data_IF_673951080895
#
_entry.id   IF_673951080895
#
_cell.length_a   1.000
_cell.length_b   1.000
_cell.length_c   1.000
_cell.angle_alpha   90.00
_cell.angle_beta   90.00
_cell.angle_gamma   90.00
#
_symmetry.space_group_name_H-M   'P 1'
#
loop_
_entity.id
_entity.type
_entity.pdbx_description
1 polymer ?
#
# COMPACT_ATOMS: atom_id res chain seq x y z
N UNK A 1 -13.25 3.61 13.66
CA UNK A 1 -12.63 3.02 12.50
C UNK A 1 -13.61 2.24 11.58
N UNK A 2 -13.25 2.47 10.42
CA UNK A 2 -14.94 1.51 9.40
C UNK A 2 -14.29 -0.01 9.45
N UNK A 3 -15.71 -0.60 9.79
CA UNK A 3 -15.36 -2.10 9.92
C UNK A 3 -15.10 -2.59 8.89
N UNK A 4 -14.40 -3.61 8.83
CA UNK A 4 -13.93 -4.41 7.52
C UNK A 4 -15.10 -4.63 6.44
N UNK A 5 -15.28 -4.64 5.45
CA UNK A 5 -16.64 -5.56 4.96
C UNK A 5 -16.65 -6.96 5.17
N UNK A 6 -18.09 -7.62 4.87
CA UNK A 6 -17.96 -9.02 4.59
C UNK A 6 -16.73 -9.33 3.14
N UNK A 7 -16.20 -10.55 3.65
CA UNK A 7 -15.87 -11.33 2.21
C UNK A 7 -15.35 -12.67 2.72
N UNK A 8 -14.56 -13.16 1.68
CA UNK A 8 -13.94 -14.50 1.91
C UNK A 8 -12.25 -13.76 1.57
N UNK A 9 -11.50 -14.31 2.11
CA UNK A 9 -9.92 -14.50 1.79
C UNK A 9 -9.09 -13.37 3.00
N UNK A 10 -8.17 -12.55 2.23
CA UNK A 10 -7.16 -11.71 2.92
C UNK A 10 -7.83 -10.10 2.53
N UNK A 11 -7.65 -9.38 4.01
CA UNK A 11 -8.06 -7.95 4.22
C UNK A 11 -6.85 -7.42 2.99
N UNK A 12 -8.02 -6.23 2.24
CA UNK A 12 -7.09 -5.33 1.24
C UNK A 12 -7.05 -3.88 1.91
N UNK A 13 -6.30 -3.19 1.97
CA UNK A 13 -6.15 -2.32 2.08
C UNK A 13 -5.80 -1.40 0.54
N UNK A 14 -6.61 -0.70 0.03
CA UNK A 14 -6.36 0.16 -0.97
C UNK A 14 -6.49 1.73 -0.75
N UNK A 15 -5.11 2.82 -1.06
CA UNK A 15 -4.98 3.65 -0.80
C UNK A 15 -5.07 4.29 -2.48
N UNK A 16 -5.85 4.72 -3.26
CA UNK A 16 -5.84 5.21 -4.52
C UNK A 16 -5.85 6.72 -4.80
N UNK A 17 -5.20 6.89 -6.06
CA UNK A 17 -5.81 8.24 -7.02
C UNK A 17 -6.96 8.14 -7.98
N UNK A 18 -7.85 9.07 -7.66
CA UNK A 18 -9.14 9.42 -8.75
C UNK A 18 -8.79 9.39 -10.14
N UNK A 19 -7.49 9.76 -10.38
CA UNK A 19 -6.87 9.92 -12.04
C UNK A 19 -6.48 9.02 -12.34
N UNK A 20 -6.32 8.11 -11.83
CA UNK A 20 -5.51 6.68 -12.16
C UNK A 20 -6.10 5.94 -12.92
N UNK A 21 -5.40 5.97 -14.41
CA UNK A 21 -6.98 5.63 -16.04
C UNK A 21 -6.85 3.92 -15.50
N UNK A 22 -6.29 3.01 -14.65
CA UNK A 22 -6.45 1.60 -14.09
C UNK A 22 -7.71 1.71 -13.07
N UNK A 23 -8.01 3.02 -12.60
CA UNK A 23 -8.94 2.37 -11.27
C UNK A 23 -9.96 1.77 -11.52
N UNK A 24 -11.06 1.54 -12.74
CA UNK A 24 -12.19 0.94 -12.70
C UNK A 24 -11.89 -0.70 -13.21
N UNK A 25 -11.07 -1.07 -14.00
CA UNK A 25 -10.67 -2.37 -14.09
C UNK A 25 -9.46 -3.00 -12.38
N UNK A 26 -8.99 -1.68 -12.29
CA UNK A 26 -8.15 -2.81 -10.91
C UNK A 26 -9.83 -3.00 -10.01
N UNK A 27 -10.90 -1.84 -9.89
CA UNK A 27 -11.50 -2.01 -8.59
C UNK A 27 -13.00 -3.10 -9.15
N UNK A 28 -13.11 -3.34 -10.53
CA UNK A 28 -13.49 -4.53 -10.66
C UNK A 28 -12.88 -5.81 -10.66
N UNK A 29 -11.36 -5.70 -10.51
CA UNK A 29 -10.74 -7.27 -10.32
C UNK A 29 -10.89 -7.18 -8.41
N UNK A 30 -10.80 -6.70 -7.64
CA UNK A 30 -11.28 -6.18 -6.80
C UNK A 30 -12.57 -7.13 -6.01
N UNK A 31 -13.22 -6.25 -6.50
CA UNK A 31 -14.72 -7.33 -6.47
C UNK A 31 -14.92 -8.13 -7.03
N UNK A 32 -14.73 -8.77 -8.18
CA UNK A 32 -14.48 -10.17 -8.74
C UNK A 32 -13.55 -11.31 -7.28
N UNK A 33 -12.32 -10.41 -6.60
CA UNK A 33 -11.72 -11.51 -5.46
C UNK A 33 -12.43 -11.88 -4.11
N UNK A 34 -13.62 -10.57 -4.02
CA UNK A 34 -14.12 -11.00 -3.21
C UNK A 34 -13.81 -10.90 -1.55
N UNK A 35 -12.86 -10.42 -1.76
CA UNK A 35 -11.66 -9.87 -0.41
C UNK A 35 -12.47 -8.57 -0.09
N UNK A 36 -12.18 -8.99 1.70
CA UNK A 36 -12.95 -7.73 2.17
C UNK A 36 -11.62 -6.43 2.16
N UNK A 37 -12.17 -5.89 1.78
CA UNK A 37 -11.48 -4.30 0.80
C UNK A 37 -11.54 -3.16 1.60
N UNK A 38 -11.10 -1.97 2.15
CA UNK A 38 -11.17 -0.75 2.40
C UNK A 38 -10.25 -0.23 1.41
N UNK A 39 -11.13 0.77 0.74
CA UNK A 39 -10.63 1.76 0.18
C UNK A 39 -10.64 3.29 0.43
N UNK A 40 -9.56 3.66 0.33
CA UNK A 40 -9.34 4.88 -0.02
C UNK A 40 -9.02 6.24 -1.29
N UNK A 41 -9.83 6.67 -1.86
CA UNK A 41 -9.87 7.39 -3.24
C UNK A 41 -10.49 9.07 -2.95
N UNK A 42 -9.11 9.66 -2.75
CA UNK A 42 -9.66 10.63 -2.61
C UNK A 42 -10.44 11.42 -4.48
N UNK A 43 -11.67 12.30 -4.37
CA UNK A 43 -12.19 12.55 -5.05
C UNK A 43 -12.07 11.36 -6.81
N UNK A 44 -13.04 10.21 -5.51
CA UNK A 44 -13.43 9.44 -6.89
C UNK A 44 -14.42 9.79 -7.04
N UNK A 45 -14.95 9.62 -8.97
CA UNK A 45 -16.41 9.81 -9.30
C UNK A 45 -17.65 8.76 -8.56
N UNK A 46 -18.43 9.87 -7.65
CA UNK A 46 -19.35 9.20 -7.43
C UNK A 46 -20.23 7.89 -7.99
N UNK A 47 -20.72 7.62 -9.05
CA UNK A 47 -21.24 6.54 -10.40
C UNK A 47 -20.29 5.54 -9.76
N UNK A 48 -18.75 5.30 -10.04
CA UNK A 48 -17.73 4.60 -10.24
C UNK A 48 -17.90 4.14 -8.39
N UNK A 49 -17.93 4.94 -7.38
CA UNK A 49 -17.89 4.45 -6.39
C UNK A 49 -19.41 4.05 -5.85
N UNK A 50 -20.36 3.79 -6.38
CA UNK A 50 -21.74 3.77 -6.03
C UNK A 50 -21.62 2.36 -6.73
N UNK A 51 -21.28 1.69 -7.86
CA UNK A 51 -21.03 0.79 -8.43
C UNK A 51 -20.02 -0.56 -7.49
N UNK A 52 -19.04 0.20 -7.02
CA UNK A 52 -18.12 -0.41 -6.37
C UNK A 52 -18.42 -0.69 -4.95
N UNK A 53 -19.19 0.05 -4.08
CA UNK A 53 -19.59 -0.27 -2.97
C UNK A 53 -20.53 -0.57 -2.16
N UNK A 54 -19.85 -1.71 -1.65
CA UNK A 54 -20.51 -3.24 -0.92
C UNK A 54 -20.76 -4.20 -0.62
N UNK A 55 -20.66 -5.52 -0.96
CA UNK A 55 -20.38 -6.73 0.06
C UNK A 55 -18.94 -6.60 0.80
N UNK A 56 -18.25 -6.37 -0.28
CA UNK A 56 -16.90 -6.83 -0.05
C UNK A 56 -15.77 -5.61 -0.42
N UNK A 57 -16.30 -4.37 -0.65
CA UNK A 57 -15.65 -3.54 -1.10
C UNK A 57 -16.55 -2.15 -0.20
N UNK A 58 -15.42 -1.26 0.81
CA UNK A 58 -16.04 -0.55 1.32
C UNK A 58 -15.42 0.96 1.13
N UNK A 59 -15.94 1.79 1.20
CA UNK A 59 -15.22 3.07 0.59
C UNK A 59 -15.20 3.90 1.92
N UNK A 60 -13.73 4.95 2.20
CA UNK A 60 -13.58 5.54 3.33
C UNK A 60 -14.02 6.94 2.65
N UNK A 61 -14.77 7.92 2.98
CA UNK A 61 -15.17 9.29 2.74
C UNK A 61 -13.97 10.25 3.61
N UNK A 62 -12.75 9.76 4.59
CA UNK A 62 -12.10 10.77 5.46
C UNK A 62 -11.01 9.49 5.40
N UNK A 63 -9.87 10.47 4.70
CA UNK A 63 -8.33 9.92 5.63
C UNK A 63 -8.22 8.92 6.46
N UNK A 64 -8.21 7.51 6.43
CA UNK A 64 -7.77 6.18 7.66
C UNK A 64 -6.65 6.24 8.34
N UNK A 65 -6.25 6.09 9.35
CA UNK A 65 -4.83 6.21 10.09
C UNK A 65 -4.33 4.86 9.68
N UNK A 66 -3.31 5.27 8.83
CA UNK A 66 -2.65 4.16 8.31
C UNK A 66 -1.95 2.99 9.19
N UNK A 67 -1.25 3.59 10.59
CA UNK A 67 -1.26 2.71 11.40
C UNK A 67 -2.05 1.90 12.27
N UNK A 68 -3.41 2.04 12.25
CA UNK A 68 -3.96 1.61 13.00
C UNK A 68 -4.95 0.38 11.40
N UNK A 69 -4.70 0.73 10.81
CA UNK A 69 -5.30 0.22 9.11
C UNK A 69 -4.12 -0.80 9.20
N UNK A 70 -2.90 -0.93 8.95
CA UNK A 70 -2.04 -1.94 8.68
C UNK A 70 -2.08 -2.84 9.39
N UNK A 71 -1.70 -3.08 10.62
CA UNK A 71 -2.21 -4.60 11.65
C UNK A 71 -3.26 -5.46 11.14
N UNK A 72 -4.00 -4.89 10.78
CA UNK A 72 -5.46 -5.64 10.02
C UNK A 72 -5.66 -5.94 8.66
N UNK A 73 -4.57 -4.78 8.11
CA UNK A 73 -4.50 -5.50 6.25
C UNK A 73 -3.64 -6.96 6.28
N UNK A 74 -4.17 -7.41 5.16
CA UNK A 74 -2.90 -9.04 4.70
C UNK A 74 -1.92 -7.96 3.74
N UNK A 75 -3.07 -7.49 2.65
CA UNK A 75 -2.45 -6.87 1.55
C UNK A 75 -2.72 -5.35 0.89
N UNK A 76 -1.62 -4.47 0.67
CA UNK A 76 -1.81 -3.26 0.51
C UNK A 76 -1.95 -2.93 -1.20
N UNK A 77 -2.59 -2.55 -1.39
CA UNK A 77 -2.77 -1.58 -2.86
C UNK A 77 -2.40 -0.30 -2.82
N UNK A 78 -1.39 0.45 -3.45
CA UNK A 78 -0.87 1.59 -3.50
C UNK A 78 -0.46 1.84 -4.78
N UNK A 79 -0.13 3.75 -5.38
CA UNK A 79 0.70 4.32 -5.86
C UNK A 79 1.92 3.90 -5.82
N UNK A 80 2.65 3.50 -4.53
CA UNK A 80 3.61 4.07 -4.37
C UNK A 80 5.12 4.66 -3.47
N UNK A 81 3.75 5.80 -3.42
CA UNK A 81 4.89 6.83 -2.52
C UNK A 81 5.17 6.58 -1.41
N UNK A 82 6.58 6.96 -1.38
CA UNK A 82 7.63 6.23 -0.19
C UNK A 82 7.56 6.08 1.45
N UNK A 83 6.37 6.79 1.86
CA UNK A 83 5.84 6.56 3.24
C UNK A 83 4.66 5.83 3.44
N UNK A 84 4.08 5.42 2.05
CA UNK A 84 2.99 4.33 1.91
C UNK A 84 3.91 3.30 1.94
N UNK A 85 4.52 2.97 1.21
CA UNK A 85 5.53 1.01 0.93
C UNK A 85 6.31 1.55 2.07
N UNK A 86 6.84 2.23 2.71
CA UNK A 86 7.61 2.05 4.26
C UNK A 86 6.65 1.63 5.16
N UNK A 87 5.58 2.39 5.26
CA UNK A 87 4.96 1.57 6.17
C UNK A 87 4.50 0.18 6.25
N UNK A 88 3.99 0.11 5.14
CA UNK A 88 3.57 -1.19 4.55
C UNK A 88 4.36 -2.35 5.26
N UNK A 89 5.61 -2.04 4.04
CA UNK A 89 6.89 -2.76 4.46
C UNK A 89 7.02 -2.65 6.51
N UNK A 90 7.37 -1.84 7.01
CA UNK A 90 7.10 -2.04 8.70
C UNK A 90 6.31 -2.66 9.26
N UNK A 91 5.06 -3.01 8.77
CA UNK A 91 3.84 -3.62 9.20
C UNK A 91 4.09 -5.41 8.55
N UNK A 92 5.35 -5.70 7.94
CA UNK A 92 5.39 -6.89 7.11
C UNK A 92 4.00 -6.97 6.03
N UNK A 93 3.67 -6.45 5.54
CA UNK A 93 2.35 -6.26 4.56
C UNK A 93 3.42 -5.92 2.94
N UNK A 94 2.65 -7.04 2.33
CA UNK A 94 2.96 -7.14 0.95
C UNK A 94 2.12 -5.94 0.36
N UNK A 95 2.83 -5.66 -0.93
CA UNK A 95 2.75 -4.88 -1.39
C UNK A 95 1.76 -4.54 -3.26
N UNK A 96 0.92 -4.07 -3.33
CA UNK A 96 0.92 -4.11 -5.29
C UNK A 96 0.83 -2.70 -5.47
N UNK A 97 2.20 -2.70 -5.89
CA UNK A 97 2.17 -0.77 -6.61
C UNK A 97 1.81 -0.44 -7.81
N UNK A 98 1.00 0.59 -7.69
CA UNK A 98 0.64 0.99 -9.20
C UNK A 98 0.89 2.58 -9.23
N UNK A 99 2.19 3.20 -10.06
CA UNK A 99 3.04 3.87 -10.22
C UNK A 99 2.47 4.74 -11.23
N UNK A 100 2.22 6.16 -11.02
CA UNK A 100 1.70 7.25 -11.90
C UNK A 100 2.86 8.23 -12.39
N UNK A 101 4.41 7.93 -11.18
CA UNK A 101 5.39 9.10 -11.89
C UNK A 101 6.18 8.29 -11.33
N UNK A 102 7.66 8.78 -12.17
CA UNK A 102 8.55 8.42 -11.94
C UNK A 102 9.53 8.16 -10.54
N UNK A 103 9.09 8.61 -9.40
CA UNK A 103 10.03 8.49 -8.52
C UNK A 103 8.92 7.11 -8.13
N UNK A 104 7.76 6.64 -7.82
CA UNK A 104 6.96 5.50 -7.69
C UNK A 104 7.25 3.99 -7.78
N UNK A 105 7.76 4.57 -9.42
CA UNK A 105 7.94 3.66 -10.26
C UNK A 105 9.39 3.16 -10.30
N UNK A 106 10.42 3.82 -9.23
CA UNK A 106 11.65 4.06 -8.62
C UNK A 106 11.34 3.38 -7.57
N UNK A 107 10.54 3.37 -6.88
CA UNK A 107 10.11 3.01 -5.50
C UNK A 107 9.87 0.99 -6.28
N UNK A 108 8.60 0.77 -7.28
CA UNK A 108 8.20 -0.19 -7.10
C UNK A 108 9.28 -1.69 -7.72
N UNK A 109 10.33 -0.86 -8.20
CA UNK A 109 11.55 -1.62 -8.78
C UNK A 109 12.25 -2.18 -7.61
N UNK A 110 12.21 -1.33 -7.06
CA UNK A 110 13.62 -1.94 -5.76
C UNK A 110 12.27 -2.62 -4.67
N UNK A 111 11.13 -2.68 -4.38
CA UNK A 111 9.88 -3.26 -4.20
C UNK A 111 10.10 -4.76 -4.61
N UNK A 112 9.72 -4.72 -6.18
CA UNK A 112 9.91 -6.09 -6.88
C UNK A 112 11.17 -6.79 -6.68
N UNK A 113 12.21 -6.17 -6.61
CA UNK A 113 13.62 -6.86 -6.67
C UNK A 113 13.55 -7.22 -5.37
N UNK A 114 13.44 -6.63 -4.05
CA UNK A 114 13.15 -7.60 -2.96
C UNK A 114 12.45 -8.36 -2.88
N UNK A 115 11.35 -8.61 -3.10
CA UNK A 115 10.46 -9.53 -3.72
C UNK A 115 9.11 -9.41 -2.07
N UNK A 116 8.99 -7.77 -1.87
CA UNK A 116 7.97 -7.87 -0.71
C UNK A 116 6.43 -7.48 -1.71
N UNK A 117 6.94 -8.09 -2.52
CA UNK A 117 5.33 -7.13 -3.53
C UNK A 117 5.56 -7.57 -5.14
N UNK A 118 4.06 -6.81 -5.77
CA UNK A 118 4.23 -6.90 -7.42
C UNK A 118 3.89 -5.81 -8.04
N UNK A 119 4.45 -5.42 -8.70
CA UNK A 119 4.16 -4.40 -9.28
C UNK A 119 3.42 -3.82 -11.16
N UNK A 120 2.43 -3.32 -10.86
CA UNK A 120 2.26 -3.06 -12.59
C UNK A 120 2.34 -1.40 -13.13
N UNK A 121 3.64 -1.54 -14.03
CA UNK A 121 3.44 -0.10 -14.39
C UNK A 121 2.59 0.77 -15.41
N UNK A 122 2.93 1.84 -15.49
CA UNK A 122 1.37 2.34 -16.42
C UNK A 122 1.39 2.16 -17.67
N UNK A 123 2.30 1.88 -18.42
CA UNK A 123 2.29 1.53 -20.51
C UNK A 123 1.60 0.14 -19.96
N UNK A 124 1.37 -0.46 -19.28
CA UNK A 124 0.75 -1.90 -19.28
C UNK A 124 -0.88 -1.77 -19.76
N UNK A 125 -0.90 -1.94 -21.04
CA UNK A 125 -2.30 -1.65 -21.96
C UNK A 125 -2.84 -3.36 -21.05
N UNK A 126 -3.88 -3.45 -20.56
CA UNK A 126 -4.46 -4.44 -20.23
C UNK A 126 -4.00 -5.88 -18.94
N UNK A 127 -3.68 -4.17 -18.07
CA UNK A 127 -2.89 -5.30 -16.41
C UNK A 127 -3.94 -5.80 -16.42
N UNK A 128 -3.39 -7.01 -16.18
CA UNK A 128 -4.03 -7.99 -15.01
C UNK A 128 -3.82 -7.89 -13.75
N UNK A 129 -4.69 -7.57 -12.86
CA UNK A 129 -4.69 -7.14 -11.82
C UNK A 129 -5.20 -7.99 -11.06
N UNK A 130 -6.13 -8.82 -11.69
CA UNK A 130 -6.51 -10.44 -10.73
C UNK A 130 -5.12 -11.36 -9.99
N UNK A 131 -4.61 -12.09 -11.67
CA UNK A 131 -3.71 -12.43 -11.15
C UNK A 131 -2.84 -11.83 -10.16
N UNK A 132 -2.12 -10.54 -10.20
CA UNK A 132 -1.45 -9.76 -9.31
C UNK A 132 -2.01 -10.08 -7.98
N UNK A 133 -3.28 -9.59 -7.70
CA UNK A 133 -3.82 -9.84 -6.13
C UNK A 133 -3.91 -11.47 -6.21
N UNK A 134 -4.08 -12.11 -6.86
CA UNK A 134 -4.65 -13.91 -6.23
C UNK A 134 -3.00 -14.41 -5.75
N UNK A 135 -2.00 -13.92 -6.77
CA UNK A 135 -0.42 -14.37 -6.36
C UNK A 135 -0.24 -13.57 -5.26
N UNK A 136 -0.56 -12.11 -4.73
CA UNK A 136 0.00 -12.09 -3.91
C UNK A 136 -0.38 -12.42 -2.35
N UNK A 137 -2.05 -13.22 -2.30
CA UNK A 137 -2.72 -13.63 -1.64
C UNK A 137 -2.23 -15.00 -1.55
N UNK A 138 -2.23 -15.86 -2.17
CA UNK A 138 -1.76 -17.25 -2.57
C UNK A 138 -0.16 -17.18 -2.21
N UNK A 139 0.90 -16.59 -2.78
CA UNK A 139 1.63 -16.94 -2.74
C UNK A 139 2.64 -16.03 -1.51
N UNK A 140 2.59 -17.00 -0.61
CA UNK A 140 3.65 -16.29 0.92
C UNK A 140 5.15 -16.03 0.82
N UNK A 141 5.59 -16.18 -0.05
CA UNK A 141 6.67 -15.46 -0.37
C UNK A 141 7.06 -14.50 -0.57
N UNK A 142 5.78 -13.26 -0.56
CA UNK A 142 5.56 -11.86 -0.62
C UNK A 142 5.92 -11.09 1.01
N UNK A 143 4.67 -12.12 1.39
CA UNK A 143 4.13 -11.91 3.06
C UNK A 143 5.71 -12.31 3.44
N UNK A 144 6.38 -13.34 3.12
CA UNK A 144 7.73 -13.75 4.06
C UNK A 144 8.85 -12.22 3.99
N UNK A 145 8.97 -12.19 2.70
CA UNK A 145 9.89 -11.00 2.60
C UNK A 145 9.25 -9.78 3.09
N UNK A 146 8.18 -9.55 3.49
CA UNK A 146 7.80 -8.06 3.99
C UNK A 146 7.38 -8.35 5.63
N UNK A 147 7.94 -9.75 6.08
CA UNK A 147 8.05 -9.83 7.42
C UNK A 147 9.69 -9.43 7.47
N UNK A 148 10.00 -10.00 6.68
CA UNK A 148 11.79 -10.11 6.68
C UNK A 148 12.02 -8.71 6.91
N UNK A 149 11.71 -7.85 6.16
CA UNK A 149 11.18 -6.25 6.27
C UNK A 149 11.62 -6.01 7.74
N UNK A 150 9.94 -6.26 7.89
CA UNK A 150 10.05 -5.57 9.15
C UNK A 150 10.70 -6.33 10.64
N UNK A 151 11.27 -7.02 10.50
CA UNK A 151 12.09 -7.67 11.53
C UNK A 151 13.61 -7.03 11.27
N UNK A 152 13.79 -7.03 9.92
CA UNK A 152 15.41 -6.17 10.17
C UNK A 152 15.29 -4.72 10.60
N UNK A 153 14.00 -4.26 10.24
CA UNK A 153 13.76 -2.93 10.92
C UNK A 153 12.95 -2.89 12.75
N UNK A 154 12.99 -3.75 13.06
CA UNK A 154 12.40 -4.01 14.63
C UNK A 154 12.16 -2.60 15.05
N UNK A 155 13.43 -2.48 15.61
CA UNK A 155 14.16 -1.03 16.27
C UNK A 155 14.00 0.20 15.72
N UNK A 156 13.43 0.06 14.40
CA UNK A 156 13.22 1.82 14.41
C UNK A 156 12.07 2.40 14.54
N UNK A 157 12.58 2.92 15.59
CA UNK A 157 11.41 4.30 16.18
C UNK A 157 11.50 5.49 15.11
N UNK A 158 10.53 6.11 15.03
CA UNK A 158 10.66 7.30 14.29
C UNK A 158 10.81 8.39 15.20
N UNK A 159 11.08 8.51 16.48
CA UNK A 159 11.49 9.40 17.74
C UNK A 159 12.86 8.85 17.86
N UNK A 160 13.21 8.13 18.07
CA UNK A 160 14.91 7.60 17.94
C UNK A 160 15.83 8.41 16.50
N UNK A 161 15.25 8.25 14.98
CA UNK A 161 15.78 8.92 14.13
C UNK A 161 15.25 9.86 14.08
N UNK A 162 14.53 10.44 14.75
CA UNK A 162 14.63 11.90 14.65
C UNK A 162 15.28 12.62 15.53
N UNK A 163 15.85 11.92 16.64
CA UNK A 163 16.25 12.44 17.84
C UNK A 163 17.89 12.47 17.34
N UNK A 164 18.17 11.27 16.47
CA UNK A 164 19.72 11.27 15.82
C UNK A 164 19.52 12.22 14.74
N UNK A 165 18.64 12.90 13.80
CA UNK A 165 18.79 13.81 12.76
C UNK A 165 19.23 15.25 13.70
N UNK A 166 18.19 15.52 14.36
CA UNK A 166 18.73 16.57 15.25
C UNK A 166 19.61 16.77 15.76
N UNK A 167 20.41 15.77 16.42
CA UNK A 167 22.03 15.68 17.09
C UNK A 167 22.91 16.16 16.19
N UNK A 168 22.79 15.37 15.09
CA UNK A 168 23.37 15.70 13.81
C UNK A 168 23.61 17.18 13.38
N UNK A 169 22.42 17.47 12.92
CA UNK A 169 22.36 19.13 12.88
C UNK A 169 22.79 19.89 13.79
N UNK A 170 22.61 19.97 15.34
CA UNK A 170 23.37 20.79 16.33
C UNK A 170 24.99 20.32 16.22
N UNK A 171 25.23 19.50 15.90
CA UNK A 171 26.80 18.61 16.13
C UNK A 171 27.57 19.73 14.75
N UNK A 172 26.50 19.91 13.51
CA UNK A 172 27.13 20.26 12.33
C UNK A 172 26.86 21.95 12.43
N UNK A 173 26.00 22.59 13.36
CA UNK A 173 26.11 23.88 13.83
C UNK A 173 27.09 24.56 14.84
N UNK A 174 27.67 23.94 15.46
CA UNK A 174 28.89 24.12 16.24
C UNK A 174 29.93 24.41 15.47
N UNK A 175 30.41 25.85 15.93
CA UNK A 175 31.46 26.39 15.35
C UNK A 175 32.70 25.33 15.46
N UNK A 176 33.38 25.30 14.67
CA UNK A 176 35.20 24.35 14.78
C UNK A 176 35.68 25.25 15.48
N UNK A 177 36.40 24.90 16.27
CA UNK A 177 36.93 25.54 17.40
C UNK A 177 38.30 25.61 17.03
#
# INVERSE_FOLDING_TARGET
>A
MPDWPAGDGPRLFAYLYSYFKGLDPLLSSIAASKCPTLVFCRGIDPKLKERYDGASIRFSAEAMSVSRLLPQADIVVSHGSHQMTAQALLAGKPVLLLPTQLEQFLIMRRLVRFGAGLGIAPEVSNADYASALKALAEKGQYAAKAREFADRYAGHARSAALATMIARIEAALQPSR
#
